data_IF_626513776144
#
_entry.id   IF_626513776144
#
_cell.length_a   1.000
_cell.length_b   1.000
_cell.length_c   1.000
_cell.angle_alpha   90.00
_cell.angle_beta   90.00
_cell.angle_gamma   90.00
#
_symmetry.space_group_name_H-M   'P 1'
#
loop_
_entity.id
_entity.type
_entity.pdbx_description
1 polymer ?
#
# COMPACT_ATOMS: atom_id res chain seq x y z
N UNK A 1 -15.83 -18.52 -24.14
CA UNK A 1 -15.42 -16.71 -24.75
C UNK A 1 -15.20 -17.62 -26.36
N UNK A 2 -13.72 -17.33 -26.90
CA UNK A 2 -13.24 -17.92 -27.92
C UNK A 2 -14.15 -18.21 -28.86
N UNK A 3 -14.95 -19.28 -28.65
CA UNK A 3 -15.97 -20.06 -29.34
C UNK A 3 -17.25 -18.46 -29.78
N UNK A 4 -17.29 -17.69 -28.64
CA UNK A 4 -18.74 -16.79 -29.29
C UNK A 4 -18.07 -15.67 -29.81
N UNK A 5 -16.81 -15.13 -30.20
CA UNK A 5 -16.39 -14.09 -30.73
C UNK A 5 -14.91 -13.78 -30.48
N UNK A 6 -14.09 -13.74 -31.43
CA UNK A 6 -12.55 -13.32 -31.22
C UNK A 6 -12.15 -12.23 -30.87
N UNK A 7 -13.11 -10.82 -31.03
CA UNK A 7 -12.82 -9.85 -30.56
C UNK A 7 -13.44 -9.68 -29.06
N UNK A 8 -13.31 -10.27 -27.94
CA UNK A 8 -13.63 -10.33 -26.68
C UNK A 8 -12.30 -10.46 -26.01
N UNK A 9 -11.78 -9.74 -25.67
CA UNK A 9 -10.37 -10.01 -24.43
C UNK A 9 -10.96 -10.65 -22.97
N UNK A 10 -10.37 -11.75 -22.69
CA UNK A 10 -10.00 -12.81 -21.86
C UNK A 10 -9.20 -12.36 -21.02
N UNK A 11 -10.03 -11.71 -19.53
CA UNK A 11 -8.93 -11.78 -18.55
C UNK A 11 -9.22 -12.83 -17.64
N UNK A 12 -7.74 -13.14 -16.92
CA UNK A 12 -8.19 -14.43 -16.52
C UNK A 12 -7.23 -14.28 -14.49
N UNK A 13 -7.96 -13.95 -13.78
CA UNK A 13 -7.47 -14.02 -12.49
C UNK A 13 -6.88 -15.70 -11.82
N UNK A 14 -5.83 -15.77 -11.37
CA UNK A 14 -5.36 -17.38 -11.20
C UNK A 14 -5.13 -17.47 -9.51
N UNK A 15 -5.76 -18.30 -8.82
CA UNK A 15 -5.49 -18.66 -7.10
C UNK A 15 -3.98 -19.20 -7.01
N UNK A 16 -3.86 -19.64 -7.99
CA UNK A 16 -2.42 -20.54 -7.88
C UNK A 16 -1.59 -20.12 -9.16
N UNK A 17 -0.21 -19.47 -8.85
CA UNK A 17 1.05 -19.26 -10.10
C UNK A 17 0.82 -20.18 -11.00
N UNK A 18 1.17 -21.30 -10.83
CA UNK A 18 1.48 -22.54 -11.45
C UNK A 18 0.00 -22.77 -12.35
N UNK A 19 -0.70 -22.29 -12.40
CA UNK A 19 -2.01 -22.63 -13.07
C UNK A 19 -1.70 -21.38 -14.14
N UNK A 20 -1.02 -20.44 -14.44
CA UNK A 20 -1.09 -19.39 -15.38
C UNK A 20 -0.63 -19.69 -16.90
N UNK A 21 -0.31 -20.67 -16.93
CA UNK A 21 -0.12 -21.27 -18.58
C UNK A 21 -1.59 -22.55 -18.74
N UNK A 22 -1.88 -23.16 -18.29
CA UNK A 22 -3.42 -23.35 -18.32
C UNK A 22 -4.31 -22.30 -19.04
N UNK A 23 -4.52 -21.43 -18.24
CA UNK A 23 -4.90 -20.44 -18.28
C UNK A 23 -4.96 -19.19 -19.67
N UNK A 24 -3.39 -19.11 -20.11
CA UNK A 24 -2.96 -19.17 -21.59
C UNK A 24 -3.49 -19.94 -22.31
N UNK A 25 -3.22 -21.18 -22.55
CA UNK A 25 -3.72 -22.31 -23.29
C UNK A 25 -5.26 -22.66 -23.35
N UNK A 26 -5.70 -22.16 -22.58
CA UNK A 26 -7.63 -21.91 -22.21
C UNK A 26 -7.97 -21.11 -23.30
N UNK A 27 -6.97 -19.82 -23.46
CA UNK A 27 -7.40 -18.96 -24.46
C UNK A 27 -7.81 -17.27 -23.87
N UNK A 28 -6.91 -17.40 -22.48
CA UNK A 28 -6.95 -16.35 -21.74
C UNK A 28 -6.14 -15.29 -22.20
N UNK A 29 -6.25 -13.62 -22.62
CA UNK A 29 -5.60 -13.13 -23.30
C UNK A 29 -5.00 -12.12 -22.20
N UNK A 30 -4.85 -12.04 -20.97
CA UNK A 30 -4.34 -11.65 -20.24
C UNK A 30 -4.32 -12.04 -18.54
N UNK A 31 -3.34 -12.60 -18.36
CA UNK A 31 -3.43 -13.96 -16.81
C UNK A 31 -3.20 -12.98 -15.79
N UNK A 32 -3.55 -12.95 -14.46
CA UNK A 32 -3.08 -12.25 -13.40
C UNK A 32 -3.15 -13.14 -12.57
N UNK A 33 -2.07 -12.24 -11.16
CA UNK A 33 -2.28 -13.60 -10.14
C UNK A 33 -1.75 -12.40 -9.26
N UNK A 34 -2.70 -12.12 -7.93
CA UNK A 34 -2.64 -11.04 -7.06
C UNK A 34 -1.65 -11.69 -5.96
N UNK A 35 -2.20 -12.94 -5.75
CA UNK A 35 -1.82 -13.17 -4.13
C UNK A 35 -0.19 -13.32 -4.62
N UNK A 36 0.92 -13.74 -4.88
CA UNK A 36 2.26 -13.37 -5.07
C UNK A 36 2.45 -12.29 -4.79
N UNK A 37 2.16 -10.63 -5.66
CA UNK A 37 1.74 -9.61 -5.41
C UNK A 37 1.57 -8.73 -4.16
N UNK A 38 1.07 -9.17 -3.26
CA UNK A 38 0.19 -8.88 -2.21
C UNK A 38 1.41 -9.55 -0.94
N UNK A 39 1.86 -10.81 -1.19
CA UNK A 39 3.21 -11.62 -0.07
C UNK A 39 4.05 -10.83 -0.22
N UNK A 40 4.67 -10.16 -1.80
CA UNK A 40 5.60 -9.05 -1.68
C UNK A 40 5.70 -8.04 -0.56
N UNK A 41 4.71 -7.46 -1.31
CA UNK A 41 3.72 -5.82 -0.66
C UNK A 41 4.00 -5.94 1.10
N UNK A 42 3.11 -7.11 1.36
CA UNK A 42 3.36 -7.03 2.99
C UNK A 42 4.25 -7.78 3.46
N UNK A 43 5.81 -8.77 2.69
CA UNK A 43 6.74 -8.80 3.37
C UNK A 43 7.21 -7.75 2.94
N UNK A 44 7.46 -6.83 1.89
CA UNK A 44 8.32 -5.55 2.00
C UNK A 44 7.65 -3.95 2.93
N UNK A 45 6.51 -4.28 3.56
CA UNK A 45 6.11 -3.36 4.65
C UNK A 45 6.83 -3.84 5.81
N UNK A 46 6.64 -5.29 6.50
CA UNK A 46 7.59 -5.82 7.25
C UNK A 46 9.15 -5.52 7.13
N UNK A 47 9.86 -5.35 6.14
CA UNK A 47 11.21 -5.36 6.03
C UNK A 47 11.51 -3.48 6.06
N UNK A 48 10.92 -2.70 5.65
CA UNK A 48 10.48 -1.67 5.19
C UNK A 48 11.44 -0.66 6.54
N UNK A 49 11.67 -1.61 7.69
CA UNK A 49 12.59 -1.00 8.66
C UNK A 49 14.24 -1.11 8.29
N UNK A 50 14.65 -2.41 7.87
CA UNK A 50 16.22 -3.00 7.89
C UNK A 50 16.39 -2.91 6.64
N UNK A 51 15.70 -2.38 5.54
CA UNK A 51 16.42 -1.99 4.65
C UNK A 51 16.29 -0.67 4.21
N UNK A 52 17.53 0.12 4.26
CA UNK A 52 17.36 1.60 4.13
C UNK A 52 17.23 2.00 2.91
N UNK A 53 15.98 2.08 2.56
CA UNK A 53 15.22 2.76 1.34
C UNK A 53 15.38 2.04 0.18
N UNK A 54 14.20 2.64 -0.67
CA UNK A 54 13.77 1.53 -2.00
C UNK A 54 13.10 1.06 -1.79
N UNK A 55 12.12 -0.20 -1.13
CA UNK A 55 11.04 -0.76 -1.86
C UNK A 55 9.61 -0.11 -1.77
N UNK A 56 9.09 0.62 -0.91
CA UNK A 56 8.21 1.25 -0.24
C UNK A 56 7.60 2.48 -1.33
N UNK A 57 9.05 2.65 -1.90
CA UNK A 57 8.85 4.10 -2.83
C UNK A 57 8.37 3.77 -4.31
N UNK A 58 7.59 4.40 -4.89
CA UNK A 58 7.19 4.49 -6.60
C UNK A 58 7.84 5.50 -7.43
N UNK A 59 9.02 5.30 -8.02
CA UNK A 59 9.80 6.07 -8.47
C UNK A 59 8.67 7.14 -9.83
N UNK A 60 8.55 8.20 -9.92
CA UNK A 60 7.85 9.12 -10.85
C UNK A 60 9.01 9.50 -11.99
N UNK A 61 10.04 9.59 -11.38
CA UNK A 61 11.28 10.18 -12.38
C UNK A 61 12.82 10.08 -11.73
N UNK A 62 13.85 11.01 -12.13
CA UNK A 62 14.87 9.98 -11.62
C UNK A 62 15.13 10.48 -10.18
N UNK A 63 14.69 11.41 -9.67
CA UNK A 63 14.80 11.51 -8.05
C UNK A 63 13.57 11.93 -7.04
N UNK A 64 12.60 11.40 -7.89
CA UNK A 64 10.86 12.01 -7.58
C UNK A 64 10.08 10.83 -7.20
N UNK A 65 9.49 10.65 -6.20
CA UNK A 65 9.50 9.31 -5.99
C UNK A 65 7.67 10.11 -4.63
N UNK A 66 6.45 8.54 -4.76
CA UNK A 66 6.12 8.44 -4.00
C UNK A 66 5.82 7.35 -2.91
N UNK A 67 5.99 7.41 -1.54
CA UNK A 67 5.58 6.12 -0.75
C UNK A 67 4.34 6.59 0.64
N UNK A 68 3.68 5.29 0.88
CA UNK A 68 3.17 4.83 2.01
C UNK A 68 4.16 4.69 2.93
N UNK A 69 3.91 5.71 4.28
CA UNK A 69 4.75 5.71 5.12
C UNK A 69 3.67 5.57 6.85
N UNK A 70 3.84 4.76 7.21
CA UNK A 70 2.85 4.63 8.30
C UNK A 70 3.22 5.01 9.77
N UNK A 71 2.54 6.10 10.29
CA UNK A 71 2.97 6.44 11.42
C UNK A 71 2.54 5.77 13.08
N UNK A 72 3.67 5.34 13.12
CA UNK A 72 3.89 4.39 14.46
C UNK A 72 3.51 4.94 16.00
N UNK A 73 3.34 3.93 16.33
CA UNK A 73 3.09 4.01 17.51
C UNK A 73 4.19 4.79 18.35
N UNK A 74 4.29 5.96 19.64
CA UNK A 74 5.06 6.46 19.94
C UNK A 74 6.42 7.09 18.87
N UNK A 75 5.93 7.80 18.00
CA UNK A 75 6.57 8.25 17.27
C UNK A 75 6.61 9.92 17.29
N UNK A 76 7.31 10.91 16.91
CA UNK A 76 7.63 12.25 16.30
C UNK A 76 6.12 12.70 16.08
N UNK A 77 5.22 12.18 15.16
CA UNK A 77 3.90 12.39 14.52
C UNK A 77 2.52 12.09 15.20
N UNK A 78 2.74 10.93 15.84
CA UNK A 78 1.64 10.73 16.62
C UNK A 78 1.46 11.64 17.54
N UNK A 79 -0.23 11.45 17.11
CA UNK A 79 -1.12 12.45 17.92
C UNK A 79 -1.10 14.04 17.52
N UNK A 80 -0.34 14.47 16.85
CA UNK A 80 0.32 15.36 16.04
C UNK A 80 -0.84 16.42 15.18
N UNK A 81 -1.24 17.44 14.88
CA UNK A 81 -2.69 17.27 13.80
C UNK A 81 -1.40 17.61 12.49
N UNK A 82 -2.52 17.56 11.42
CA UNK A 82 -1.34 17.71 10.25
C UNK A 82 -0.87 18.56 9.89
N UNK A 83 -1.46 19.88 10.31
CA UNK A 83 -0.83 21.17 10.33
C UNK A 83 0.77 21.11 11.51
N UNK A 84 0.46 20.84 13.03
CA UNK A 84 1.56 21.22 14.00
C UNK A 84 2.38 20.54 14.10
N UNK A 85 2.03 18.78 12.62
CA UNK A 85 3.35 18.08 12.75
C UNK A 85 4.73 19.00 11.50
N UNK A 86 3.89 19.95 11.13
CA UNK A 86 5.17 20.95 10.40
C UNK A 86 5.94 19.63 8.97
N UNK A 87 5.06 18.29 8.91
CA UNK A 87 6.20 17.48 8.10
C UNK A 87 6.71 18.39 6.53
N UNK A 88 5.80 19.57 5.89
CA UNK A 88 6.91 19.96 4.71
C UNK A 88 7.93 20.94 5.16
N UNK A 89 7.87 21.72 6.32
CA UNK A 89 8.67 22.73 6.63
C UNK A 89 9.89 22.31 7.25
N UNK A 90 9.72 20.74 7.86
CA UNK A 90 10.71 19.72 8.23
C UNK A 90 11.47 19.14 7.51
N UNK A 91 10.92 18.58 6.70
CA UNK A 91 11.30 17.51 5.22
C UNK A 91 11.30 17.87 3.66
N UNK A 92 10.35 18.84 3.40
CA UNK A 92 9.92 19.12 2.57
C UNK A 92 9.02 18.76 1.15
N UNK A 93 9.13 17.35 2.01
CA UNK A 93 7.67 16.36 1.51
C UNK A 93 6.39 16.76 1.06
N UNK A 94 5.39 16.32 0.38
CA UNK A 94 4.33 16.55 0.43
C UNK A 94 3.23 15.46 1.28
N UNK A 95 2.31 15.96 1.74
CA UNK A 95 0.76 14.64 2.07
C UNK A 95 0.13 14.91 0.90
N UNK A 96 -0.11 14.10 0.19
CA UNK A 96 -0.62 13.49 -1.17
C UNK A 96 -2.38 13.75 0.10
N UNK A 97 -1.97 12.60 0.85
CA UNK A 97 -3.21 11.99 1.26
C UNK A 97 -2.85 11.30 2.20
N UNK A 98 -3.83 11.01 3.29
CA UNK A 98 -3.64 9.64 3.97
C UNK A 98 -4.66 8.87 4.68
N UNK A 99 -4.85 7.52 5.03
CA UNK A 99 -5.53 6.48 5.59
C UNK A 99 -5.90 7.24 6.84
N UNK A 100 -6.88 6.73 7.21
CA UNK A 100 -7.07 6.95 9.03
C UNK A 100 -8.20 5.52 8.61
N UNK A 101 -7.72 4.83 10.03
CA UNK A 101 -8.69 3.45 9.47
C UNK A 101 -9.09 3.10 8.29
N UNK A 102 -7.69 3.12 7.75
CA UNK A 102 -7.89 2.45 6.10
C UNK A 102 -9.21 2.92 5.20
N UNK A 103 -9.51 4.17 5.95
CA UNK A 103 -10.14 5.16 4.68
C UNK A 103 -9.10 6.44 4.31
N UNK A 104 -9.14 6.37 2.71
CA UNK A 104 -8.59 7.07 1.98
C UNK A 104 -9.16 8.74 2.26
N UNK A 105 -8.06 9.56 2.45
CA UNK A 105 -8.62 11.08 2.79
C UNK A 105 -7.73 11.78 2.05
N UNK A 106 -8.78 12.57 0.95
CA UNK A 106 -7.58 13.75 0.47
C UNK A 106 -8.48 14.57 -0.48
N UNK A 107 -7.93 16.32 -0.27
CA UNK A 107 -7.42 16.61 0.61
C UNK A 107 -7.23 16.14 2.16
N UNK A 108 -5.95 16.43 2.94
CA UNK A 108 -6.25 16.24 4.35
C UNK A 108 -6.45 17.13 5.47
N UNK A 109 -7.64 17.30 5.92
CA UNK A 109 -7.68 18.43 6.90
C UNK A 109 -6.28 18.90 7.79
N UNK A 110 -6.17 20.26 7.91
CA UNK A 110 -5.05 20.67 8.48
C UNK A 110 -5.38 20.18 10.14
N UNK A 111 -6.56 20.17 10.68
CA UNK A 111 -6.82 19.94 11.73
C UNK A 111 -6.85 18.55 12.31
N UNK A 112 -7.09 17.73 11.01
CA UNK A 112 -6.64 16.13 11.61
C UNK A 112 -5.69 15.56 12.01
N UNK A 113 -5.87 14.30 13.22
CA UNK A 113 -4.99 14.37 14.07
C UNK A 113 -4.26 12.83 13.55
N UNK A 114 -2.56 13.04 13.09
CA UNK A 114 -1.76 12.04 13.10
C UNK A 114 -2.11 10.37 14.12
N UNK A 115 -3.58 9.27 14.15
CA UNK A 115 -2.90 8.52 15.18
C UNK A 115 -2.14 7.53 14.51
N UNK A 116 -2.21 6.33 15.66
CA UNK A 116 -1.84 4.93 15.26
C UNK A 116 -2.51 4.73 14.35
N UNK A 117 -1.95 4.06 13.57
CA UNK A 117 -2.61 3.46 12.01
C UNK A 117 -2.64 4.07 11.00
N UNK A 118 -2.79 5.48 11.04
CA UNK A 118 -2.66 6.57 10.02
C UNK A 118 -1.43 6.08 8.91
N UNK A 119 -1.98 6.05 8.01
CA UNK A 119 -0.52 5.70 7.03
C UNK A 119 -0.82 7.16 5.76
N UNK A 120 0.43 7.72 5.74
CA UNK A 120 0.85 9.06 4.90
C UNK A 120 1.14 8.10 3.47
N UNK A 121 -0.04 8.78 2.38
CA UNK A 121 0.63 9.23 1.62
C UNK A 121 1.43 10.43 1.09
N UNK A 122 3.21 10.17 0.75
CA UNK A 122 3.58 11.31 0.22
C UNK A 122 4.68 11.66 -1.13
N UNK A 123 4.57 12.30 -1.33
CA UNK A 123 5.72 12.75 -2.39
C UNK A 123 6.40 13.99 -2.28
N UNK A 124 7.95 13.26 -2.96
CA UNK A 124 8.87 14.20 -2.37
C UNK A 124 10.21 13.41 -3.12
N UNK A 125 11.48 14.73 -3.04
CA UNK A 125 12.42 13.89 -3.47
C UNK A 125 12.98 12.48 -2.93
N UNK A 126 13.92 11.77 -2.72
CA UNK A 126 14.79 10.97 -1.82
C UNK A 126 14.66 11.03 -0.59
N UNK A 127 15.72 12.23 -0.43
CA UNK A 127 16.38 12.69 0.75
C UNK A 127 15.19 13.38 1.57
N UNK A 128 13.89 13.83 0.93
CA UNK A 128 12.88 14.21 1.39
C UNK A 128 11.93 13.22 1.97
N UNK A 129 11.82 12.16 1.70
CA UNK A 129 11.11 10.97 1.82
C UNK A 129 11.89 10.28 3.02
N UNK A 130 13.10 10.24 2.91
CA UNK A 130 14.22 9.90 4.07
C UNK A 130 14.12 10.59 4.89
N UNK A 131 14.40 11.87 4.98
CA UNK A 131 13.51 12.62 6.31
C UNK A 131 12.12 12.53 7.09
N UNK A 132 11.35 12.32 6.42
CA UNK A 132 9.86 11.98 6.60
C UNK A 132 9.87 10.53 7.44
N UNK A 133 10.31 9.52 7.17
CA UNK A 133 10.86 8.06 7.41
C UNK A 133 11.53 8.26 8.61
N UNK A 134 12.32 8.94 8.89
CA UNK A 134 12.92 9.37 10.63
C UNK A 134 12.15 9.51 11.44
N UNK A 135 10.90 10.08 11.01
CA UNK A 135 9.88 11.03 11.85
C UNK A 135 8.43 10.31 12.39
N UNK A 136 8.43 9.72 11.22
CA UNK A 136 6.92 8.34 11.14
C UNK A 136 7.26 7.33 12.68
N UNK A 137 8.77 6.48 12.35
CA UNK A 137 9.57 6.19 13.12
C UNK A 137 9.40 6.06 14.71
N UNK A 138 9.46 5.60 15.29
CA UNK A 138 10.05 5.74 17.11
C UNK A 138 11.29 5.91 17.40
N UNK A 139 11.60 7.09 18.06
CA UNK A 139 13.54 6.85 18.27
C UNK A 139 13.66 6.21 19.71
N UNK A 140 12.43 5.41 19.94
CA UNK A 140 12.84 4.84 21.27
C UNK A 140 13.48 3.13 21.21
N UNK A 141 13.12 2.77 19.65
CA UNK A 141 13.85 1.39 19.49
C UNK A 141 14.64 1.38 18.39
N UNK A 142 16.22 1.38 19.93
CA UNK A 142 17.65 1.23 19.35
C UNK A 142 17.23 -0.53 18.65
N UNK A 143 18.02 -0.31 18.03
CA UNK A 143 18.61 -1.38 16.97
C UNK A 143 17.65 -2.74 16.67
N UNK A 144 16.89 -3.16 15.47
CA UNK A 144 16.50 -3.86 14.69
C UNK A 144 17.13 -5.03 14.96
N UNK A 145 16.45 -5.96 16.23
CA UNK A 145 16.75 -7.76 16.29
C UNK A 145 15.34 -7.74 16.96
N UNK A 146 14.88 -8.56 16.15
CA UNK A 146 13.38 -9.35 16.38
C UNK A 146 12.87 -9.52 15.10
N UNK A 147 12.63 -11.02 15.54
CA UNK A 147 12.23 -11.98 14.81
C UNK A 147 10.84 -11.67 13.64
N UNK A 148 10.22 -11.43 12.65
CA UNK A 148 9.14 -11.33 12.08
C UNK A 148 8.50 -13.21 11.94
N UNK A 149 6.92 -12.44 12.72
CA UNK A 149 6.20 -13.86 12.45
C UNK A 149 5.54 -13.87 11.69
N UNK A 150 4.99 -14.78 11.26
CA UNK A 150 4.16 -15.10 9.95
C UNK A 150 3.13 -15.90 10.07
N UNK A 151 1.61 -15.42 10.01
CA UNK A 151 1.00 -16.39 10.16
C UNK A 151 0.04 -16.32 9.16
N UNK A 152 -0.25 -18.33 9.17
CA UNK A 152 -0.75 -18.37 7.67
C UNK A 152 0.39 -18.80 6.44
N UNK A 153 0.58 -19.80 5.72
CA UNK A 153 1.63 -20.53 5.17
C UNK A 153 0.55 -21.00 3.84
N UNK A 154 -0.11 -20.62 3.64
CA UNK A 154 -0.68 -20.56 2.33
C UNK A 154 0.11 -19.87 1.34
N UNK A 155 -0.63 -19.45 0.03
CA UNK A 155 0.28 -19.23 -1.07
C UNK A 155 0.51 -17.55 -1.02
N UNK A 156 0.24 -16.79 -0.02
CA UNK A 156 0.32 -15.30 0.51
C UNK A 156 1.57 -15.68 1.38
N UNK A 157 1.37 -16.38 2.39
CA UNK A 157 2.17 -16.70 3.43
C UNK A 157 3.61 -17.27 2.79
N UNK A 158 3.45 -18.33 1.54
CA UNK A 158 4.57 -18.58 1.48
C UNK A 158 5.56 -18.04 0.69
N UNK A 159 4.86 -16.95 -0.36
CA UNK A 159 5.60 -16.07 -0.82
C UNK A 159 6.29 -14.77 0.15
N UNK A 160 5.77 -14.39 1.29
CA UNK A 160 6.11 -13.71 2.48
C UNK A 160 7.37 -14.08 3.38
N UNK A 161 7.13 -15.28 3.38
CA UNK A 161 8.54 -16.02 4.13
C UNK A 161 9.65 -16.55 2.42
N UNK A 162 9.32 -16.75 1.46
CA UNK A 162 10.35 -16.49 0.66
C UNK A 162 10.87 -15.25 0.26
N UNK A 163 10.19 -14.12 0.46
CA UNK A 163 10.78 -12.72 0.58
C UNK A 163 11.91 -13.11 1.85
N UNK A 164 10.93 -12.37 2.89
CA UNK A 164 12.31 -12.56 3.94
C UNK A 164 12.97 -13.09 3.92
N UNK A 165 13.12 -14.26 3.53
CA UNK A 165 14.47 -15.49 3.54
C UNK A 165 15.67 -14.37 2.80
N UNK A 166 14.56 -14.53 1.45
CA UNK A 166 15.42 -13.69 0.23
C UNK A 166 16.40 -13.05 0.97
N UNK A 167 16.07 -11.82 1.87
CA UNK A 167 16.03 -10.52 2.45
C UNK A 167 16.93 -10.74 3.81
N UNK A 168 17.22 -12.06 3.94
CA UNK A 168 18.09 -12.80 4.75
C UNK A 168 17.62 -12.37 6.87
N UNK A 169 16.59 -12.11 6.38
CA UNK A 169 15.50 -11.60 7.22
C UNK A 169 14.73 -13.00 8.47
N UNK A 170 15.45 -13.47 9.68
CA UNK A 170 14.86 -13.88 10.30
C UNK A 170 13.41 -14.30 11.15
N UNK A 171 12.36 -15.25 10.65
CA UNK A 171 11.11 -15.03 10.77
C UNK A 171 10.83 -16.59 10.79
N UNK A 172 9.38 -16.48 11.84
CA UNK A 172 8.48 -18.05 12.53
C UNK A 172 7.52 -18.33 11.75
N UNK A 173 7.67 -18.78 11.24
CA UNK A 173 6.16 -19.73 10.39
C UNK A 173 5.05 -19.95 11.32
N UNK A 174 3.63 -19.69 11.48
CA UNK A 174 2.86 -20.28 12.12
C UNK A 174 1.32 -20.94 10.99
N UNK A 175 1.50 -22.29 11.25
CA UNK A 175 -0.04 -22.11 10.25
C UNK A 175 -0.98 -23.68 11.43
N UNK A 176 -2.17 -23.75 11.13
CA UNK A 176 -3.02 -25.16 11.47
C UNK A 176 -2.75 -26.50 11.45
N UNK A 177 -2.00 -26.26 10.17
CA UNK A 177 -1.49 -27.23 9.44
C UNK A 177 -0.47 -27.80 9.40
N UNK A 178 0.21 -28.90 10.07
CA UNK A 178 1.92 -29.26 9.75
C UNK A 178 2.27 -29.11 8.18
N UNK A 179 3.57 -28.67 8.20
CA UNK A 179 4.38 -29.08 6.45
C UNK A 179 5.33 -28.37 6.71
N UNK A 180 5.98 -28.43 5.54
CA UNK A 180 7.64 -28.02 4.99
C UNK A 180 7.58 -26.83 5.56
N UNK A 181 8.66 -26.05 6.12
CA UNK A 181 8.69 -24.47 6.47
C UNK A 181 7.53 -23.82 7.22
N UNK A 182 6.34 -25.05 8.21
CA UNK A 182 6.15 -24.76 9.22
C UNK A 182 6.78 -24.70 10.56
N UNK A 183 7.02 -23.93 11.25
CA UNK A 183 7.79 -23.72 12.80
C UNK A 183 7.00 -24.08 13.90
N UNK A 184 5.94 -23.73 13.81
CA UNK A 184 4.39 -23.71 14.90
C UNK A 184 3.54 -23.89 14.39
N UNK A 185 2.85 -25.46 14.51
CA UNK A 185 1.69 -25.77 14.52
C UNK A 185 1.11 -25.16 15.12
N UNK A 186 -0.43 -24.49 15.08
CA UNK A 186 -1.59 -24.06 15.91
C UNK A 186 -2.36 -23.10 15.59
N UNK A 187 -3.57 -23.20 16.09
CA UNK A 187 -5.02 -21.66 15.52
C UNK A 187 -4.02 -20.65 15.86
N UNK A 188 -4.04 -19.37 14.95
CA UNK A 188 -3.21 -18.09 15.94
C UNK A 188 -4.69 -17.49 16.86
N UNK A 189 -5.76 -17.34 16.73
CA UNK A 189 -6.60 -17.63 17.69
C UNK A 189 -6.50 -17.33 18.94
N UNK A 190 -5.19 -18.91 18.93
CA UNK A 190 -5.52 -19.17 20.70
C UNK A 190 -3.88 -18.12 20.58
N UNK A 191 -4.08 -18.03 21.93
CA UNK A 191 -2.71 -16.89 22.96
C UNK A 191 -1.31 -18.15 22.64
N UNK A 192 -1.53 -19.00 23.11
CA UNK A 192 -0.64 -20.39 23.41
C UNK A 192 0.56 -20.49 21.57
N UNK A 193 -0.75 -20.36 20.53
CA UNK A 193 0.34 -20.38 19.87
C UNK A 193 1.03 -19.20 19.18
N UNK A 194 0.15 -18.20 19.31
CA UNK A 194 1.53 -16.64 19.44
C UNK A 194 2.18 -16.41 20.00
N UNK A 195 2.62 -17.55 21.57
CA UNK A 195 3.24 -17.18 22.32
C UNK A 195 4.56 -18.00 21.90
N UNK A 196 4.06 -19.27 21.39
CA UNK A 196 4.92 -20.00 20.98
C UNK A 196 5.77 -19.35 20.19
N UNK A 197 5.59 -18.60 19.21
CA UNK A 197 5.83 -18.20 17.70
C UNK A 197 7.05 -17.04 18.14
N UNK A 198 6.62 -16.93 19.25
CA UNK A 198 7.56 -15.26 19.80
C UNK A 198 7.49 -14.08 19.63
N UNK A 199 5.22 -14.21 19.57
CA UNK A 199 5.07 -12.61 19.20
C UNK A 199 5.55 -11.62 20.19
N UNK A 200 5.96 -11.74 21.54
CA UNK A 200 6.16 -10.92 22.34
C UNK A 200 7.48 -10.03 22.11
N UNK A 201 7.97 -10.68 21.28
CA UNK A 201 9.48 -10.01 20.88
C UNK A 201 9.84 -9.97 19.47
N UNK A 202 8.97 -10.16 18.78
CA UNK A 202 8.69 -9.91 17.52
C UNK A 202 8.83 -8.67 17.17
N UNK A 203 9.36 -8.21 16.10
CA UNK A 203 9.46 -6.65 15.22
C UNK A 203 7.90 -6.20 15.11
N UNK A 204 7.34 -7.17 14.28
CA UNK A 204 6.33 -7.08 13.08
C UNK A 204 5.67 -8.69 12.82
N UNK A 205 4.35 -9.07 13.12
CA UNK A 205 3.75 -9.95 12.78
C UNK A 205 2.65 -9.74 11.30
N UNK A 206 2.69 -10.67 10.46
CA UNK A 206 2.13 -10.49 9.66
C UNK A 206 0.77 -11.92 9.03
N UNK A 207 -0.61 -11.14 9.44
CA UNK A 207 -1.82 -12.01 9.43
C UNK A 207 -2.08 -12.13 8.28
N UNK A 208 -1.37 -13.31 7.55
CA UNK A 208 -1.90 -14.02 6.18
C UNK A 208 -2.83 -15.27 6.06
N UNK A 209 -3.65 -14.99 6.63
CA UNK A 209 -4.71 -16.04 6.59
C UNK A 209 -5.64 -15.60 5.94
N UNK A 210 -6.49 -16.99 5.44
CA UNK A 210 -7.26 -17.04 4.21
C UNK A 210 -9.16 -16.29 4.69
N UNK A 211 -9.46 -16.60 5.89
CA UNK A 211 -10.64 -16.06 6.36
C UNK A 211 -10.58 -14.84 7.07
N UNK A 212 -11.10 -13.65 6.55
CA UNK A 212 -11.21 -12.52 7.48
C UNK A 212 -12.09 -12.65 8.76
N UNK A 213 -12.86 -13.41 9.02
CA UNK A 213 -13.17 -13.18 9.98
C UNK A 213 -11.83 -13.79 11.50
N UNK A 214 -11.47 -15.09 11.38
CA UNK A 214 -10.38 -15.44 11.74
C UNK A 214 -8.95 -14.82 11.40
N UNK A 215 -8.90 -13.71 10.80
CA UNK A 215 -7.28 -12.95 10.74
C UNK A 215 -8.34 -11.41 11.55
N UNK A 216 -9.50 -11.26 11.86
CA UNK A 216 -9.56 -10.20 12.68
C UNK A 216 -9.42 -10.79 14.19
N UNK A 217 -9.88 -11.70 14.58
CA UNK A 217 -9.71 -12.17 15.81
C UNK A 217 -8.56 -12.98 16.12
N UNK A 218 -7.33 -13.01 15.63
CA UNK A 218 -6.04 -13.57 15.71
C UNK A 218 -5.45 -11.69 15.61
N UNK A 219 -5.56 -10.86 14.94
CA UNK A 219 -5.43 -9.48 15.41
C UNK A 219 -5.32 -9.11 17.06
N UNK A 220 -6.22 -9.39 17.48
CA UNK A 220 -7.09 -8.96 18.57
C UNK A 220 -6.25 -9.82 19.53
N UNK A 221 -6.04 -11.17 19.33
CA UNK A 221 -4.89 -11.70 20.04
C UNK A 221 -3.74 -11.42 20.59
N UNK A 222 -3.03 -10.80 18.83
CA UNK A 222 -2.03 -10.00 19.05
C UNK A 222 -1.44 -9.03 19.22
N UNK A 223 -2.29 -8.04 19.43
CA UNK A 223 -2.71 -6.62 19.58
C UNK A 223 -2.80 -6.69 21.40
N UNK A 224 -3.39 -7.54 21.76
CA UNK A 224 -3.50 -7.72 23.65
C UNK A 224 -2.20 -8.12 24.14
N UNK A 225 -1.49 -9.71 23.48
CA UNK A 225 -0.67 -10.35 23.90
C UNK A 225 1.18 -9.37 23.14
N UNK A 226 1.32 -8.45 22.41
CA UNK A 226 2.15 -7.87 22.32
C UNK A 226 1.68 -6.39 21.53
N UNK A 227 1.22 -5.38 22.28
CA UNK A 227 0.88 -4.66 21.64
C UNK A 227 2.06 -3.03 21.04
N UNK A 228 2.95 -4.00 21.00
CA UNK A 228 4.43 -3.06 20.82
C UNK A 228 4.95 -4.21 19.18
N UNK A 229 4.47 -5.04 19.06
CA UNK A 229 4.83 -5.63 17.85
C UNK A 229 3.73 -4.99 16.48
N UNK A 230 4.54 -4.41 15.60
CA UNK A 230 3.83 -4.04 14.93
C UNK A 230 2.93 -5.05 13.89
N UNK A 231 1.41 -4.97 13.74
CA UNK A 231 0.59 -5.51 12.89
C UNK A 231 0.52 -5.39 11.69
N UNK A 232 0.54 -6.29 10.63
CA UNK A 232 0.00 -6.28 9.00
C UNK A 232 -0.49 -7.22 8.73
N UNK A 233 -1.56 -6.93 8.28
CA UNK A 233 -2.62 -7.69 7.66
C UNK A 233 -3.17 -7.89 6.28
N UNK A 234 -3.19 -9.21 6.16
CA UNK A 234 -3.95 -9.38 5.14
C UNK A 234 -5.34 -9.44 5.10
N UNK A 235 -6.41 -8.71 3.88
CA UNK A 235 -7.80 -9.10 4.14
C UNK A 235 -8.18 -10.03 2.73
N UNK A 236 -9.33 -10.66 2.45
CA UNK A 236 -9.78 -10.83 0.78
C UNK A 236 -10.66 -9.66 0.62
N UNK A 237 -11.21 -9.25 1.21
CA UNK A 237 -12.48 -7.63 0.85
C UNK A 237 -12.08 -6.87 1.45
N UNK A 238 -12.45 -5.29 1.12
CA UNK A 238 -12.07 -3.70 1.05
C UNK A 238 -13.19 -3.62 2.31
N UNK A 239 -14.25 -4.37 2.63
CA UNK A 239 -15.66 -4.08 3.75
C UNK A 239 -14.82 -4.79 4.49
N UNK A 240 -13.66 -5.39 5.02
CA UNK A 240 -12.92 -6.04 6.23
C UNK A 240 -11.61 -4.91 6.56
N UNK A 241 -11.25 -4.17 6.06
CA UNK A 241 -10.23 -3.47 6.11
C UNK A 241 -10.71 -2.26 7.65
N UNK A 242 -11.90 -2.08 7.39
CA UNK A 242 -12.06 -0.95 9.05
C UNK A 242 -11.86 -1.92 10.19
N UNK A 243 -12.46 -2.95 9.78
CA UNK A 243 -12.58 -3.70 10.96
C UNK A 243 -11.05 -4.59 11.49
N UNK A 244 -10.71 -4.77 10.43
CA UNK A 244 -8.90 -4.92 10.56
C UNK A 244 -8.38 -4.25 11.36
N UNK A 245 -8.23 -2.74 10.94
CA UNK A 245 -7.73 -1.43 11.69
C UNK A 245 -8.01 -1.80 13.39
N UNK A 246 -9.57 -1.74 13.29
CA UNK A 246 -9.91 -1.47 14.78
C UNK A 246 -9.58 -2.87 15.51
N UNK A 247 -9.22 -3.80 14.79
CA UNK A 247 -9.17 -4.76 15.40
C UNK A 247 -7.33 -5.03 16.33
N UNK A 248 -6.96 -3.64 15.80
CA UNK A 248 -5.29 -3.22 15.97
C UNK A 248 -4.64 -3.52 14.99
N UNK A 249 -4.92 -3.93 14.28
CA UNK A 249 -3.62 -3.55 12.77
C UNK A 249 -3.19 -2.65 12.39
N UNK A 250 -1.59 -2.02 12.30
CA UNK A 250 -1.32 -1.20 11.78
C UNK A 250 -1.16 -0.58 10.44
N UNK A 251 -1.21 -1.89 9.90
CA UNK A 251 -1.54 -2.20 8.04
C UNK A 251 -2.01 -2.81 7.75
N UNK A 252 -2.98 -2.44 6.79
CA UNK A 252 -4.17 -3.96 6.41
C UNK A 252 -4.05 -3.62 4.75
N UNK A 253 -4.15 -4.76 4.00
CA UNK A 253 -3.95 -4.96 2.12
C UNK A 253 -5.13 -5.33 2.16
N UNK A 254 -5.84 -5.44 1.08
CA UNK A 254 -7.26 -6.53 0.54
C UNK A 254 -6.59 -6.90 -0.75
N UNK A 255 -7.17 -7.99 -1.25
CA UNK A 255 -6.61 -8.78 -2.00
C UNK A 255 -7.47 -7.98 -3.43
N UNK A 256 -8.92 -7.93 -3.18
CA UNK A 256 -9.79 -7.54 -4.25
C UNK A 256 -9.30 -6.39 -4.45
N UNK A 257 -9.11 -5.69 -3.98
CA UNK A 257 -7.98 -4.13 -4.19
C UNK A 257 -7.13 -4.58 -5.46
N UNK A 258 -5.97 -5.32 -5.08
CA UNK A 258 -5.16 -5.37 -5.56
C UNK A 258 -5.57 -6.12 -7.10
N UNK A 259 -6.65 -7.11 -6.75
CA UNK A 259 -7.10 -8.19 -8.12
C UNK A 259 -7.97 -6.81 -8.80
N UNK A 260 -8.60 -5.88 -8.40
CA UNK A 260 -9.28 -4.83 -9.11
C UNK A 260 -8.15 -4.45 -10.03
N UNK A 261 -7.15 -3.73 -9.51
CA UNK A 261 -6.34 -3.06 -10.28
C UNK A 261 -5.70 -3.69 -11.07
N UNK A 262 -5.30 -4.73 -11.05
CA UNK A 262 -4.59 -5.54 -11.81
C UNK A 262 -5.14 -6.15 -12.95
N UNK A 263 -6.47 -6.30 -12.98
CA UNK A 263 -7.50 -6.26 -14.07
C UNK A 263 -7.89 -5.73 -14.64
N UNK A 264 -7.87 -4.08 -14.30
CA UNK A 264 -8.13 -2.72 -14.42
C UNK A 264 -7.52 -2.59 -15.66
N UNK A 265 -5.72 -2.52 -14.81
CA UNK A 265 -4.62 -2.14 -15.97
C UNK A 265 -4.53 -3.28 -17.17
N UNK A 266 -5.05 -4.39 -17.21
CA UNK A 266 -5.44 -5.08 -18.30
C UNK A 266 -6.33 -4.51 -19.62
N UNK A 267 -7.35 -3.88 -19.07
CA UNK A 267 -7.84 -3.76 -19.59
C UNK A 267 -8.03 -1.59 -20.67
N UNK A 268 -7.51 -0.98 -19.48
CA UNK A 268 -7.15 -0.20 -20.01
C UNK A 268 -5.67 0.50 -20.53
N UNK A 269 -5.54 1.40 -21.59
CA UNK A 269 -3.92 1.37 -22.37
C UNK A 269 -3.56 2.76 -20.99
N UNK A 270 -4.28 3.14 -20.21
CA UNK A 270 -3.22 3.80 -18.94
C UNK A 270 -2.34 2.74 -18.27
N UNK A 271 -1.77 3.31 -18.06
CA UNK A 271 -0.26 2.43 -17.59
C UNK A 271 -0.59 2.88 -15.82
N UNK A 272 -1.33 1.55 -15.12
CA UNK A 272 -1.38 1.37 -14.09
C UNK A 272 -0.28 1.26 -13.44
N UNK A 273 0.49 2.33 -12.79
CA UNK A 273 2.10 2.55 -12.30
C UNK A 273 2.54 1.35 -11.65
N UNK A 274 1.20 1.10 -10.71
CA UNK A 274 1.40 0.55 -9.26
C UNK A 274 -0.05 -0.06 -8.62
N UNK A 275 0.45 -1.02 -8.73
CA UNK A 275 -1.00 -1.78 -8.13
C UNK A 275 -0.38 -2.47 -6.81
N UNK A 276 0.97 -2.09 -6.63
CA UNK A 276 1.19 -2.29 -5.22
C UNK A 276 0.48 -1.21 -3.68
N UNK A 277 0.78 0.03 -4.60
CA UNK A 277 -0.11 0.79 -3.76
C UNK A 277 -1.81 0.69 -3.04
N UNK A 278 -2.13 1.74 -2.31
CA UNK A 278 -3.37 1.38 -2.45
C UNK A 278 -4.46 2.80 -2.64
N UNK A 279 -3.55 3.04 -3.43
CA UNK A 279 -3.81 4.53 -4.50
C UNK A 279 -4.00 4.40 -5.55
N UNK A 280 -4.57 4.57 -7.03
CA UNK A 280 -4.20 4.82 -8.68
C UNK A 280 -3.72 6.15 -8.77
N UNK A 281 -2.69 5.63 -9.67
CA UNK A 281 -1.55 6.68 -9.91
C UNK A 281 -1.65 6.82 -11.44
N UNK A 282 -2.20 7.14 -12.14
CA UNK A 282 -2.38 7.76 -13.64
C UNK A 282 -1.58 8.67 -14.54
N UNK A 283 -0.81 8.08 -15.38
CA UNK A 283 -0.50 9.97 -16.19
C UNK A 283 -1.35 9.60 -17.69
N UNK A 284 -2.06 10.80 -17.55
CA UNK A 284 -3.03 11.03 -17.84
C UNK A 284 -2.82 12.96 -18.94
N UNK A 285 -3.77 13.08 -20.64
CA UNK A 285 -3.49 14.85 -20.55
C UNK A 285 -4.55 15.41 -20.14
N UNK A 286 -4.38 16.68 -19.97
CA UNK A 286 -5.91 17.37 -19.10
C UNK A 286 -6.06 18.41 -19.78
N UNK A 287 -6.40 18.44 -21.39
CA UNK A 287 -6.80 19.40 -21.91
C UNK A 287 -8.20 20.12 -21.58
N UNK A 288 -8.83 20.00 -20.74
CA UNK A 288 -9.81 20.56 -20.04
C UNK A 288 -9.01 21.91 -18.90
N UNK A 289 -8.07 21.52 -18.78
CA UNK A 289 -7.42 22.30 -17.27
C UNK A 289 -6.13 23.11 -18.31
N UNK A 290 -5.74 23.12 -19.33
CA UNK A 290 -5.10 24.06 -20.12
C UNK A 290 -5.43 25.23 -20.18
N UNK A 291 -4.22 26.26 -19.78
CA UNK A 291 -4.23 27.99 -19.68
C UNK A 291 -4.74 28.01 -18.10
N UNK A 292 -4.77 27.09 -16.96
CA UNK A 292 -5.62 27.51 -15.78
C UNK A 292 -4.65 26.90 -14.62
N UNK A 293 -4.92 27.83 -13.63
CA UNK A 293 -3.85 27.02 -12.36
C UNK A 293 -4.54 25.93 -11.81
N UNK A 294 -3.82 25.32 -11.27
CA UNK A 294 -4.04 23.78 -10.43
C UNK A 294 -5.60 24.82 -8.69
N UNK A 295 -4.87 26.34 -8.54
CA UNK A 295 -5.57 26.88 -7.51
C UNK A 295 -7.04 26.87 -8.35
N UNK A 296 -7.04 27.44 -9.24
CA UNK A 296 -8.16 28.10 -10.16
C UNK A 296 -9.38 26.79 -10.39
N UNK A 297 -8.56 25.48 -10.55
CA UNK A 297 -9.31 24.59 -10.76
C UNK A 297 -9.85 23.35 -9.99
N UNK A 298 -9.44 24.23 -8.33
CA UNK A 298 -9.25 23.51 -7.45
C UNK A 298 -10.16 21.53 -7.25
N UNK A 299 -9.27 20.92 -8.41
CA UNK A 299 -9.16 19.44 -8.85
C UNK A 299 -8.96 18.86 -7.30
N UNK A 300 -8.26 19.36 -6.28
CA UNK A 300 -8.10 18.63 -5.39
C UNK A 300 -9.40 18.65 -4.59
N UNK A 301 -10.20 19.73 -3.94
CA UNK A 301 -11.76 20.05 -3.67
C UNK A 301 -12.56 19.14 -4.42
N UNK A 302 -12.27 19.10 -5.46
CA UNK A 302 -13.41 18.78 -6.51
C UNK A 302 -13.62 16.83 -6.85
N UNK A 303 -12.38 16.73 -6.89
CA UNK A 303 -12.29 15.47 -7.39
C UNK A 303 -11.73 14.45 -6.27
N UNK A 304 -10.92 14.65 -5.01
CA UNK A 304 -9.92 13.88 -4.16
C UNK A 304 -8.76 14.10 -4.86
N UNK A 305 -8.52 14.09 -5.83
CA UNK A 305 -7.31 13.70 -6.68
C UNK A 305 -6.37 14.58 -6.46
N UNK A 306 -4.69 14.40 -6.31
CA UNK A 306 -3.55 15.70 -6.33
C UNK A 306 -2.88 15.42 -7.58
N UNK A 307 -2.64 16.82 -8.00
CA UNK A 307 -1.64 16.45 -9.36
C UNK A 307 -0.27 16.63 -8.57
N UNK A 308 0.55 15.23 -8.24
CA UNK A 308 2.13 14.87 -8.13
C UNK A 308 2.93 15.36 -8.68
N UNK A 309 3.06 15.53 -9.74
CA UNK A 309 3.74 15.83 -11.23
C UNK A 309 3.28 16.37 -12.41
N UNK A 310 3.96 17.11 -13.17
CA UNK A 310 3.47 17.38 -15.08
C UNK A 310 4.57 17.01 -15.28
N UNK A 311 4.53 16.17 -16.92
CA UNK A 311 5.79 16.08 -17.97
C UNK A 311 5.56 17.35 -18.99
N UNK A 312 6.45 18.16 -19.18
CA UNK A 312 6.15 19.28 -20.24
C UNK A 312 7.61 18.69 -21.16
N UNK A 313 7.80 18.82 -22.30
CA UNK A 313 8.75 18.71 -23.59
C UNK A 313 9.82 17.51 -22.93
N UNK A 314 8.69 16.28 -22.62
CA UNK A 314 9.60 15.23 -21.92
C UNK A 314 10.55 15.63 -20.61
N UNK A 315 9.96 16.83 -19.78
CA UNK A 315 10.97 17.43 -18.52
C UNK A 315 9.90 16.84 -17.39
N UNK A 316 10.10 15.99 -16.74
CA UNK A 316 9.20 16.33 -15.11
C UNK A 316 9.02 17.05 -13.90
N UNK A 317 8.13 17.78 -13.64
CA UNK A 317 8.53 18.97 -13.62
C UNK A 317 7.43 18.67 -11.97
N UNK A 318 8.40 18.54 -10.80
CA UNK A 318 7.59 17.96 -9.51
C UNK A 318 7.48 19.54 -8.12
N UNK A 319 7.49 20.68 -9.08
CA UNK A 319 7.24 21.65 -8.14
C UNK A 319 5.74 22.26 -8.75
N UNK A 320 4.60 20.93 -9.11
CA UNK A 320 3.24 21.24 -9.39
C UNK A 320 2.91 21.56 -8.00
N UNK A 321 2.37 23.02 -7.59
CA UNK A 321 2.03 23.37 -6.28
C UNK A 321 0.37 24.59 -7.23
N UNK A 322 0.13 25.24 -5.88
CA UNK A 322 -1.31 25.77 -6.67
C UNK A 322 -1.22 26.76 -7.38
N UNK A 323 -0.13 27.17 -7.62
CA UNK A 323 0.08 28.29 -8.76
C UNK A 323 0.75 27.59 -10.33
N UNK A 324 0.67 26.53 -10.40
CA UNK A 324 1.39 25.87 -11.47
C UNK A 324 0.20 25.76 -12.65
N UNK A 325 0.87 26.52 -13.71
CA UNK A 325 -0.35 26.39 -14.48
C UNK A 325 -0.31 25.61 -15.80
N UNK A 326 -1.05 24.42 -16.19
CA UNK A 326 -1.24 23.45 -16.62
C UNK A 326 -1.06 24.08 -18.48
N UNK A 327 -0.16 23.55 -19.50
CA UNK A 327 -0.50 23.47 -20.54
C UNK A 327 -1.05 22.72 -21.36
N UNK A 328 -1.21 23.13 -22.97
CA UNK A 328 -1.67 22.18 -23.75
C UNK A 328 -1.43 20.67 -24.18
N UNK A 329 0.34 20.42 -23.82
CA UNK A 329 0.91 19.58 -23.85
C UNK A 329 1.13 18.81 -22.81
N UNK A 330 0.84 19.11 -21.56
CA UNK A 330 1.48 18.46 -20.50
C UNK A 330 0.69 17.37 -20.66
N UNK A 331 1.22 16.31 -19.71
CA UNK A 331 0.98 14.77 -19.46
C UNK A 331 1.15 15.29 -17.75
N UNK A 332 0.06 15.04 -16.86
CA UNK A 332 -0.15 15.05 -15.25
C UNK A 332 0.25 13.82 -14.62
N UNK A 333 0.75 14.15 -13.65
CA UNK A 333 0.60 12.48 -13.30
C UNK A 333 -0.54 12.69 -11.83
N UNK A 334 -1.70 12.52 -11.50
CA UNK A 334 -2.38 12.40 -10.73
C UNK A 334 -2.52 10.93 -9.69
N UNK A 335 -2.57 11.49 -8.73
CA UNK A 335 -2.75 10.63 -7.64
C UNK A 335 -4.32 10.33 -6.52
N UNK A 336 -4.93 9.60 -6.78
CA UNK A 336 -6.29 9.47 -6.51
C UNK A 336 -6.65 7.87 -5.98
N UNK A 337 -7.84 8.14 -5.02
CA UNK A 337 -8.98 7.24 -4.76
C UNK A 337 -9.18 6.17 -6.60
N UNK A 338 -9.92 5.15 -7.13
CA UNK A 338 -10.29 4.78 -7.98
C UNK A 338 -11.82 5.28 -8.44
N UNK A 339 -12.47 5.81 -7.19
CA UNK A 339 -13.47 6.87 -7.72
C UNK A 339 -12.79 8.17 -7.80
N UNK A 340 -11.89 8.96 -7.40
CA UNK A 340 -11.11 9.83 -7.64
C UNK A 340 -10.92 9.94 -8.92
N UNK A 341 -10.33 9.59 -9.24
CA UNK A 341 -9.60 9.36 -10.83
C UNK A 341 -10.61 8.98 -11.62
N UNK A 342 -11.47 8.81 -11.35
CA UNK A 342 -13.23 8.51 -12.38
C UNK A 342 -13.67 9.69 -12.52
N UNK A 343 -14.08 10.84 -11.34
CA UNK A 343 -14.54 12.20 -11.02
C UNK A 343 -13.55 13.02 -11.69
N UNK A 344 -11.60 12.88 -11.91
CA UNK A 344 -11.03 13.42 -12.17
C UNK A 344 -11.15 13.74 -13.96
N UNK A 345 -11.38 12.32 -14.35
CA UNK A 345 -11.20 11.97 -15.75
C UNK A 345 -12.54 12.76 -16.85
N UNK A 346 -13.33 12.85 -15.93
CA UNK A 346 -15.05 13.48 -16.23
C UNK A 346 -14.35 15.04 -16.05
N UNK A 347 -14.00 15.41 -15.23
CA UNK A 347 -13.04 17.19 -15.34
C UNK A 347 -12.54 17.54 -16.15
N UNK A 348 -11.63 17.01 -16.59
CA UNK A 348 -10.65 16.92 -17.82
C UNK A 348 -10.69 16.59 -18.96
N UNK A 349 -11.79 15.57 -19.52
CA UNK A 349 -12.22 15.36 -20.63
C UNK A 349 -13.05 15.99 -21.39
#
# INVERSE_FOLDING_TARGET
AREIGDDVTVISVVEEPDSERYHRLAGADIVVSPRPLLGRSLASKATGAVTAGLDDAVEIGDDFEMAELAVRRGSRLAGATLADSGIRERTGANVVGAWFDGEFRSPVDPDERLTDGTVLLVAGEADQLTALRSLVRSPVRRVERGEVVVVGHGEVGRTIAAALKSAGIEHTIVDVEAGDGVDVVGDATEPETLRAAGIGGARSAILALPDDTVAEFATLVADDLAPGTELIARVESTDSVTKMYRAGADYVLALSRITGRMVASGLLDDEVLTPELQIELVRTTAPGLAGTSLADTDVRTRTGCTVVAAERDGRLLTDVGADFVVAEDDTLIVAGSDEGIGRFNELVG
#
